data_IF_235268540304
#
_entry.id   IF_235268540304
#
_cell.length_a   1.000
_cell.length_b   1.000
_cell.length_c   1.000
_cell.angle_alpha   90.00
_cell.angle_beta   90.00
_cell.angle_gamma   90.00
#
_symmetry.space_group_name_H-M   'P 1'
#
loop_
_entity.id
_entity.type
_entity.pdbx_description
1 polymer ?
#
# COMPACT_ATOMS: atom_id res chain seq x y z
N UNK A 1 -14.60 8.03 12.76
CA UNK A 1 -14.14 8.15 11.11
C UNK A 1 -13.76 6.43 10.91
N UNK A 2 -13.78 5.68 10.09
CA UNK A 2 -13.07 4.89 9.60
C UNK A 2 -13.78 4.18 8.32
N UNK A 3 -13.83 5.03 7.43
CA UNK A 3 -14.15 4.04 5.90
C UNK A 3 -13.57 3.34 5.13
N UNK A 4 -13.41 1.88 6.12
CA UNK A 4 -12.36 0.68 5.76
C UNK A 4 -13.40 -0.09 5.16
N UNK A 5 -13.17 -1.04 4.42
CA UNK A 5 -13.46 -2.05 3.60
C UNK A 5 -14.04 -3.14 4.70
N UNK A 6 -15.02 -4.02 4.39
CA UNK A 6 -15.45 -4.69 5.48
C UNK A 6 -14.41 -5.89 5.87
N UNK A 7 -14.35 -5.94 7.20
CA UNK A 7 -13.47 -7.23 7.62
C UNK A 7 -11.79 -6.51 7.43
N UNK A 8 -11.74 -5.23 6.82
CA UNK A 8 -9.83 -4.92 6.85
C UNK A 8 -9.87 -4.96 8.48
N UNK A 9 -8.46 -5.83 8.64
CA UNK A 9 -7.88 -5.28 9.95
C UNK A 9 -7.29 -4.08 10.36
N UNK A 10 -7.45 -3.63 11.64
CA UNK A 10 -6.90 -2.00 12.36
C UNK A 10 -5.68 -1.96 12.15
N UNK A 11 -5.54 -0.58 11.40
CA UNK A 11 -3.95 -0.21 11.58
C UNK A 11 -3.06 -0.32 12.33
N UNK A 12 -1.95 -0.67 12.45
CA UNK A 12 -1.13 -0.89 13.55
C UNK A 12 -1.32 0.44 14.67
N UNK A 13 -1.33 0.45 15.83
CA UNK A 13 -0.42 1.61 16.77
C UNK A 13 0.38 1.76 16.95
N UNK A 14 1.19 3.32 16.98
CA UNK A 14 2.59 3.46 17.28
C UNK A 14 2.42 3.24 18.86
N UNK A 15 3.52 3.90 19.72
CA UNK A 15 4.19 3.68 21.26
C UNK A 15 3.08 5.11 21.38
N UNK A 16 3.58 6.39 21.30
CA UNK A 16 2.80 7.18 21.54
C UNK A 16 1.11 7.30 21.37
N UNK A 17 0.58 6.55 20.52
CA UNK A 17 -0.81 6.24 19.87
C UNK A 17 -1.67 5.83 21.52
N UNK A 18 -0.74 4.12 22.19
CA UNK A 18 -0.80 3.55 22.97
C UNK A 18 -0.94 4.96 23.96
N UNK A 19 -0.04 5.77 24.57
CA UNK A 19 -0.06 6.43 25.52
C UNK A 19 -1.03 7.85 25.67
N UNK A 20 -1.25 8.20 24.28
CA UNK A 20 -2.59 9.03 24.34
C UNK A 20 -3.95 8.35 24.67
N UNK A 21 -3.89 6.98 24.16
CA UNK A 21 -5.32 6.25 24.41
C UNK A 21 -5.19 6.07 26.40
N UNK A 22 -4.13 5.62 26.70
CA UNK A 22 -3.59 5.94 28.26
C UNK A 22 -4.04 6.86 28.92
N UNK A 23 -3.87 8.09 28.65
CA UNK A 23 -3.99 9.18 29.17
C UNK A 23 -5.34 9.68 28.64
N UNK A 24 -5.94 9.10 27.50
CA UNK A 24 -7.81 9.44 27.79
C UNK A 24 -8.16 7.97 29.11
N UNK A 25 -8.45 7.25 29.40
CA UNK A 25 -8.65 6.39 30.04
C UNK A 25 -8.39 6.98 31.49
N UNK A 26 -7.21 7.56 32.00
CA UNK A 26 -7.03 8.58 33.09
C UNK A 26 -7.76 9.15 33.03
N UNK A 27 -7.80 10.13 32.02
CA UNK A 27 -9.19 11.29 32.26
C UNK A 27 -10.67 10.89 32.47
N UNK A 28 -10.63 10.14 31.81
CA UNK A 28 -12.12 9.63 32.02
C UNK A 28 -12.25 9.12 33.01
N UNK A 29 -11.45 8.63 34.23
CA UNK A 29 -11.55 7.78 35.46
C UNK A 29 -11.59 8.96 36.41
N UNK A 30 -10.51 10.34 36.23
CA UNK A 30 -10.85 10.95 36.90
C UNK A 30 -11.84 12.07 36.92
N UNK A 31 -11.91 12.57 35.58
CA UNK A 31 -13.07 13.61 35.83
C UNK A 31 -14.32 12.97 34.43
N UNK A 32 -14.84 12.23 34.88
CA UNK A 32 -16.26 11.48 34.18
C UNK A 32 -16.69 12.57 33.17
N UNK A 33 -17.04 13.64 34.28
CA UNK A 33 -18.37 14.63 33.32
C UNK A 33 -18.10 15.77 32.72
N UNK A 34 -16.22 15.96 32.55
CA UNK A 34 -15.86 17.12 32.12
C UNK A 34 -15.66 16.66 30.47
N UNK A 35 -16.09 16.95 28.95
CA UNK A 35 -15.89 16.45 28.25
C UNK A 35 -14.41 17.18 27.44
N UNK A 36 -13.28 16.23 27.28
CA UNK A 36 -12.13 16.30 26.89
C UNK A 36 -12.26 17.27 25.74
N UNK A 37 -12.24 18.15 25.89
CA UNK A 37 -10.98 19.07 24.60
C UNK A 37 -9.86 18.81 24.21
N UNK A 38 -10.10 18.07 22.71
CA UNK A 38 -8.89 17.29 21.49
C UNK A 38 -8.36 18.47 21.88
N UNK A 39 -8.00 19.47 21.14
CA UNK A 39 -6.62 20.55 20.97
C UNK A 39 -6.23 20.77 22.16
N UNK A 40 -6.13 21.20 23.52
CA UNK A 40 -5.45 21.12 24.76
C UNK A 40 -5.35 19.58 25.02
N UNK A 41 -5.87 18.66 24.81
CA UNK A 41 -5.59 16.99 25.26
C UNK A 41 -4.54 16.59 24.51
N UNK A 42 -4.47 16.89 22.99
CA UNK A 42 -3.11 16.43 22.45
C UNK A 42 -1.86 17.64 22.74
N UNK A 43 -2.03 18.91 23.36
CA UNK A 43 -1.11 19.50 23.70
C UNK A 43 -0.65 18.77 24.67
N UNK A 44 -1.18 18.70 26.04
CA UNK A 44 -0.84 18.12 27.02
C UNK A 44 -0.12 16.32 26.80
N UNK A 45 -1.26 16.11 26.17
CA UNK A 45 -0.17 14.11 25.90
C UNK A 45 1.19 14.61 24.86
N UNK A 46 1.38 15.31 24.17
CA UNK A 46 2.47 15.78 23.30
C UNK A 46 3.65 16.35 24.46
N UNK A 47 2.96 17.24 25.41
CA UNK A 47 4.20 17.88 26.60
C UNK A 47 4.45 16.68 27.39
N UNK A 48 3.54 16.47 27.75
CA UNK A 48 3.99 14.77 28.76
C UNK A 48 4.94 13.26 27.90
N UNK A 49 4.64 13.52 27.04
CA UNK A 49 5.50 12.78 25.80
C UNK A 49 6.96 13.13 26.17
N UNK A 50 7.38 14.12 25.95
CA UNK A 50 8.59 14.90 25.76
C UNK A 50 9.47 14.20 26.56
N UNK A 51 8.24 14.81 27.86
CA UNK A 51 9.25 15.18 29.29
C UNK A 51 9.23 13.52 29.85
N UNK A 52 8.56 12.41 29.39
CA UNK A 52 8.70 11.15 29.85
C UNK A 52 10.00 10.21 29.64
N UNK A 53 10.49 9.71 30.41
CA UNK A 53 11.69 9.07 30.60
C UNK A 53 11.67 8.18 29.85
N UNK A 54 12.65 7.37 29.25
CA UNK A 54 13.31 6.34 28.23
C UNK A 54 12.41 4.65 28.88
N UNK A 55 12.40 4.90 29.96
CA UNK A 55 11.74 3.72 30.71
C UNK A 55 10.65 3.41 30.88
N UNK A 56 10.00 4.44 30.71
CA UNK A 56 8.53 5.11 30.98
C UNK A 56 7.52 4.68 29.41
N UNK A 57 8.34 5.35 28.30
CA UNK A 57 8.48 4.95 27.28
C UNK A 57 8.54 3.57 26.30
N UNK A 58 9.13 2.94 27.32
CA UNK A 58 9.67 1.27 26.99
C UNK A 58 8.31 0.69 27.42
N UNK A 59 7.09 0.45 27.90
CA UNK A 59 6.34 -0.14 28.30
C UNK A 59 5.56 0.06 27.21
N UNK A 60 5.17 1.73 26.39
CA UNK A 60 4.59 1.69 24.94
C UNK A 60 5.36 1.37 23.96
N UNK A 61 6.46 1.47 23.72
CA UNK A 61 6.87 0.69 23.10
C UNK A 61 7.14 -0.70 22.88
N UNK A 62 6.55 -1.69 23.82
CA UNK A 62 6.78 -3.12 23.93
C UNK A 62 5.25 -3.29 23.63
N UNK A 63 4.19 -2.62 23.57
CA UNK A 63 3.00 -2.56 23.50
C UNK A 63 2.26 -2.26 22.00
N UNK A 64 3.49 -1.12 21.40
CA UNK A 64 3.70 -1.15 19.90
C UNK A 64 4.22 -2.28 18.70
N UNK A 65 5.18 -3.06 19.71
CA UNK A 65 5.88 -4.43 18.91
C UNK A 65 4.37 -5.46 19.37
N UNK A 66 3.82 -5.58 20.44
CA UNK A 66 2.89 -6.42 20.15
C UNK A 66 1.66 -6.10 19.14
N UNK A 67 1.51 -4.80 19.15
CA UNK A 67 0.48 -4.43 17.94
C UNK A 67 0.66 -4.72 16.79
N UNK A 68 1.80 -4.25 16.33
CA UNK A 68 2.75 -4.61 14.83
C UNK A 68 2.49 -6.25 15.15
N UNK A 69 2.69 -7.20 15.78
CA UNK A 69 2.60 -8.64 15.39
C UNK A 69 1.46 -9.04 15.05
N UNK A 70 0.12 -8.54 16.26
CA UNK A 70 -1.45 -8.51 16.24
C UNK A 70 -1.71 -8.05 14.74
N UNK A 71 -1.21 -6.90 14.30
CA UNK A 71 -1.19 -6.78 12.83
C UNK A 71 -0.72 -7.41 11.79
N UNK A 72 0.19 -8.21 12.24
CA UNK A 72 1.24 -8.84 10.83
C UNK A 72 0.25 -10.17 10.65
N UNK A 73 -0.25 -10.73 11.49
CA UNK A 73 -0.37 -11.71 11.85
C UNK A 73 -2.64 -11.64 11.43
N UNK A 74 -3.07 -10.38 11.79
CA UNK A 74 -4.21 -10.10 11.03
C UNK A 74 -4.30 -10.36 9.46
N UNK A 75 -3.46 -9.57 9.03
CA UNK A 75 -2.91 -9.22 7.77
C UNK A 75 -2.89 -10.58 6.91
N UNK A 76 -1.35 -11.98 7.68
CA UNK A 76 -1.63 -13.08 7.40
C UNK A 76 -3.02 -13.64 6.67
N UNK A 77 -3.89 -13.66 7.63
CA UNK A 77 -5.14 -14.16 7.80
C UNK A 77 -6.65 -13.32 6.77
N UNK A 78 -6.01 -11.72 6.58
CA UNK A 78 -6.80 -11.36 5.75
C UNK A 78 -6.41 -11.17 4.13
N UNK A 79 -7.13 -12.16 3.22
CA UNK A 79 -7.02 -12.16 1.96
C UNK A 79 -7.45 -10.85 1.47
N UNK A 80 -7.05 -9.59 1.54
CA UNK A 80 -7.11 -8.12 0.36
C UNK A 80 -7.75 -8.52 -0.84
N UNK A 81 -9.14 -9.02 -0.81
CA UNK A 81 -10.18 -8.59 -2.06
C UNK A 81 -9.26 -7.46 -2.59
N UNK A 82 -8.60 -7.51 -3.90
CA UNK A 82 -7.83 -7.33 -4.33
C UNK A 82 -8.00 -5.57 -5.22
N UNK A 83 -7.37 -5.08 -4.32
CA UNK A 83 -7.69 -3.26 -4.37
C UNK A 83 -8.39 -2.85 -5.99
N UNK A 84 -9.64 -3.13 -6.09
CA UNK A 84 -10.39 -2.31 -6.75
C UNK A 84 -9.72 -0.68 -7.65
N UNK A 85 -9.45 -0.92 -8.44
CA UNK A 85 -8.47 0.37 -8.83
C UNK A 85 -9.44 1.56 -9.18
N UNK A 86 -9.09 2.59 -8.64
CA UNK A 86 -9.74 4.21 -9.40
C UNK A 86 -10.71 3.82 -10.35
N UNK A 87 -11.89 4.06 -10.40
CA UNK A 87 -12.76 4.15 -11.59
C UNK A 87 -11.47 5.13 -12.82
N UNK A 88 -11.13 4.64 -13.96
CA UNK A 88 -10.50 5.60 -15.20
C UNK A 88 -11.71 6.68 -15.48
N UNK A 89 -10.94 7.46 -15.24
CA UNK A 89 -11.79 9.07 -15.90
C UNK A 89 -11.94 8.29 -17.83
N UNK A 90 -13.61 8.64 -18.19
CA UNK A 90 -13.51 8.47 -19.50
C UNK A 90 -12.85 9.64 -20.38
N UNK A 91 -12.43 10.62 -19.93
CA UNK A 91 -12.09 11.45 -20.77
C UNK A 91 -10.06 11.65 -20.44
N UNK A 92 -9.92 11.16 -19.70
CA UNK A 92 -8.74 11.27 -19.21
C UNK A 92 -7.76 10.43 -20.55
N UNK A 93 -6.43 10.93 -20.81
CA UNK A 93 -5.67 10.30 -21.74
C UNK A 93 -5.75 9.08 -21.53
N UNK A 94 -5.86 7.59 -22.47
CA UNK A 94 -5.26 6.59 -21.95
C UNK A 94 -3.63 6.18 -21.60
N UNK A 95 -3.03 5.72 -20.16
CA UNK A 95 -1.62 5.35 -19.99
C UNK A 95 -0.79 4.77 -21.12
N UNK A 96 0.59 4.94 -21.54
CA UNK A 96 0.91 4.79 -22.34
C UNK A 96 1.61 3.36 -21.92
N UNK A 97 1.42 2.58 -22.77
CA UNK A 97 1.96 0.78 -22.35
C UNK A 97 3.35 0.96 -21.66
N UNK A 98 3.56 0.19 -20.73
CA UNK A 98 5.16 0.02 -20.28
C UNK A 98 5.99 -1.23 -21.29
N UNK A 99 6.89 -1.10 -21.22
CA UNK A 99 8.06 -2.06 -21.77
C UNK A 99 7.70 -3.37 -22.22
N UNK A 100 7.40 -3.93 -21.07
CA UNK A 100 6.93 -5.22 -20.91
C UNK A 100 5.78 -5.66 -21.84
N UNK A 101 4.58 -4.40 -21.82
CA UNK A 101 3.17 -4.42 -22.33
C UNK A 101 3.99 -4.52 -24.09
N UNK A 102 4.78 -3.56 -24.62
CA UNK A 102 5.28 -3.86 -25.93
C UNK A 102 6.01 -4.85 -26.38
N UNK A 103 6.90 -5.47 -25.48
CA UNK A 103 7.24 -6.89 -25.31
C UNK A 103 6.23 -7.82 -25.57
N UNK A 104 5.00 -7.81 -25.01
CA UNK A 104 4.11 -8.80 -24.74
C UNK A 104 3.30 -8.80 -26.39
N UNK A 105 2.63 -7.74 -26.44
CA UNK A 105 2.56 -7.51 -28.11
C UNK A 105 2.91 -8.07 -28.82
N UNK A 106 4.29 -8.28 -29.36
CA UNK A 106 4.96 -8.60 -29.98
C UNK A 106 5.05 -10.34 -29.75
N UNK A 107 5.33 -10.37 -28.77
CA UNK A 107 5.43 -12.08 -28.55
C UNK A 107 4.19 -12.89 -28.27
N UNK A 108 3.20 -12.03 -27.97
CA UNK A 108 1.83 -12.79 -27.88
C UNK A 108 1.59 -13.66 -29.04
N UNK A 109 1.38 -13.07 -29.95
CA UNK A 109 1.13 -13.83 -31.58
C UNK A 109 1.40 -15.15 -31.92
N UNK A 110 3.20 -15.56 -31.51
CA UNK A 110 4.03 -16.30 -31.44
C UNK A 110 3.71 -17.25 -30.74
N UNK A 111 3.54 -17.20 -29.36
CA UNK A 111 3.46 -17.99 -28.19
C UNK A 111 2.26 -18.65 -28.58
N UNK A 112 0.62 -18.19 -29.14
CA UNK A 112 0.02 -18.35 -29.66
C UNK A 112 -0.30 -19.41 -30.66
N UNK A 113 0.42 -18.94 -31.58
CA UNK A 113 0.49 -19.45 -33.13
C UNK A 113 1.40 -21.10 -32.57
N UNK A 114 2.48 -20.98 -31.56
CA UNK A 114 3.03 -22.31 -31.19
C UNK A 114 1.98 -23.12 -30.25
N UNK A 115 1.31 -22.60 -29.37
CA UNK A 115 0.36 -22.95 -28.46
C UNK A 115 -1.33 -22.84 -28.48
N UNK A 116 -1.85 -23.28 -29.40
CA UNK A 116 -3.55 -22.49 -29.48
C UNK A 116 -3.78 -22.65 -28.87
N UNK A 117 -4.02 -24.23 -27.53
CA UNK A 117 -4.81 -24.38 -26.87
C UNK A 117 -4.48 -24.16 -25.47
N UNK A 118 -3.59 -22.85 -25.67
CA UNK A 118 -3.04 -22.02 -24.34
C UNK A 118 -3.70 -20.52 -24.08
N UNK A 119 -4.91 -20.91 -22.74
CA UNK A 119 -5.50 -19.65 -22.64
C UNK A 119 -4.95 -18.54 -22.42
N UNK A 120 -5.23 -17.27 -22.67
CA UNK A 120 -4.68 -16.08 -22.50
C UNK A 120 -3.82 -15.79 -21.30
N UNK A 121 -4.57 -16.19 -20.12
CA UNK A 121 -3.53 -16.53 -18.63
C UNK A 121 -2.13 -16.81 -18.93
N UNK A 122 -2.18 -18.13 -19.25
CA UNK A 122 -1.22 -18.96 -19.41
C UNK A 122 0.03 -18.32 -20.41
N UNK A 123 -0.28 -17.92 -21.43
CA UNK A 123 0.34 -17.26 -22.05
C UNK A 123 0.74 -15.85 -21.72
N UNK A 124 0.60 -15.27 -21.23
CA UNK A 124 0.40 -13.84 -20.29
C UNK A 124 1.65 -14.61 -19.25
N UNK A 125 1.56 -15.39 -18.05
CA UNK A 125 2.93 -16.34 -17.69
C UNK A 125 4.02 -16.72 -18.60
N UNK A 126 3.65 -16.72 -19.43
CA UNK A 126 4.70 -17.70 -20.44
C UNK A 126 5.49 -16.53 -20.91
N UNK A 127 5.10 -15.22 -20.96
CA UNK A 127 5.77 -13.88 -21.52
C UNK A 127 6.30 -13.35 -20.60
N UNK A 128 5.34 -13.22 -19.15
CA UNK A 128 6.57 -12.97 -17.82
C UNK A 128 7.99 -13.21 -17.61
N UNK A 129 7.49 -14.76 -17.90
CA UNK A 129 9.55 -15.63 -17.11
C UNK A 129 10.19 -15.41 -18.57
N UNK A 130 9.65 -15.27 -19.48
CA UNK A 130 10.86 -14.60 -20.79
C UNK A 130 10.87 -13.32 -20.52
N UNK A 131 10.28 -12.20 -20.34
CA UNK A 131 10.66 -10.98 -19.87
C UNK A 131 11.79 -11.16 -19.07
N UNK A 132 11.44 -11.87 -18.17
CA UNK A 132 12.26 -11.77 -16.67
C UNK A 132 13.64 -12.36 -16.90
N UNK A 133 13.80 -13.34 -17.73
CA UNK A 133 14.96 -13.70 -18.13
C UNK A 133 15.63 -13.66 -19.35
N UNK A 134 15.25 -12.45 -20.10
CA UNK A 134 15.63 -11.34 -21.11
C UNK A 134 17.28 -10.52 -20.27
N UNK A 135 18.25 -10.45 -21.14
CA UNK A 135 19.34 -9.23 -20.85
C UNK A 135 18.78 -7.61 -21.14
N UNK A 136 19.17 -6.91 -20.46
CA UNK A 136 18.84 -5.53 -20.28
C UNK A 136 18.82 -4.85 -21.66
N UNK A 137 20.05 -5.54 -22.09
CA UNK A 137 19.69 -5.14 -23.55
C UNK A 137 18.91 -5.19 -24.73
N UNK A 138 18.45 -6.43 -24.25
CA UNK A 138 17.62 -6.92 -24.83
C UNK A 138 16.15 -6.28 -24.81
N UNK A 139 15.70 -5.65 -23.47
CA UNK A 139 15.25 -5.29 -22.62
C UNK A 139 15.03 -3.68 -22.99
N UNK A 140 16.41 -3.24 -23.64
CA UNK A 140 16.66 -1.60 -23.38
C UNK A 140 15.56 -1.31 -24.71
N UNK A 141 15.36 -1.57 -25.92
CA UNK A 141 14.53 -1.26 -27.12
C UNK A 141 13.14 -1.06 -26.58
N UNK A 142 12.77 -1.88 -25.79
CA UNK A 142 11.11 -2.03 -25.32
C UNK A 142 11.20 -0.94 -24.40
N UNK A 143 12.17 -0.32 -23.59
CA UNK A 143 12.06 0.42 -22.77
C UNK A 143 12.62 1.70 -23.01
N UNK A 144 13.20 2.02 -24.21
CA UNK A 144 13.34 3.25 -24.78
C UNK A 144 11.93 3.69 -25.50
N UNK A 145 11.37 2.96 -26.26
CA UNK A 145 9.84 2.54 -27.03
C UNK A 145 8.96 3.54 -26.00
N UNK A 146 8.48 2.49 -24.30
CA UNK A 146 8.00 3.10 -23.68
C UNK A 146 8.06 4.08 -23.02
N UNK A 147 9.16 4.72 -22.98
CA UNK A 147 9.95 6.24 -22.43
C UNK A 147 9.20 6.76 -23.37
N UNK A 148 9.63 6.86 -25.01
CA UNK A 148 8.56 7.68 -25.77
C UNK A 148 7.55 7.59 -25.65
N UNK A 149 6.92 6.45 -25.66
CA UNK A 149 5.40 6.97 -25.76
C UNK A 149 4.97 7.71 -24.09
N UNK A 150 5.37 7.35 -22.94
CA UNK A 150 5.54 8.45 -21.27
C UNK A 150 5.56 9.72 -22.15
N UNK A 151 6.81 9.74 -22.76
CA UNK A 151 7.25 11.32 -22.74
C UNK A 151 6.03 12.28 -23.59
N UNK A 152 5.55 11.82 -24.86
CA UNK A 152 4.19 11.57 -25.58
C UNK A 152 2.93 12.23 -24.36
N UNK A 153 2.67 11.26 -23.73
CA UNK A 153 1.62 10.68 -23.00
C UNK A 153 1.70 12.47 -22.08
N UNK A 154 3.21 12.77 -21.41
CA UNK A 154 3.54 13.74 -20.42
C UNK A 154 3.15 14.89 -21.47
N UNK A 155 3.48 15.32 -22.27
CA UNK A 155 3.28 16.67 -23.28
C UNK A 155 1.61 16.87 -23.35
N UNK A 156 0.83 15.90 -23.67
CA UNK A 156 -0.53 15.61 -24.09
C UNK A 156 -1.58 16.26 -22.94
N UNK A 157 -1.06 15.87 -21.46
CA UNK A 157 -1.82 16.24 -19.77
C UNK A 157 -0.97 17.31 -19.34
#
# INVERSE_FOLDING_TARGET
MAKGTPGKPKGKMSSYAYFVQTCREEHKKKTPEIPVNFAEFSKKCSGRWKTMSGKEKGKFDDMAKQDKVRYDNEMMHFAPGGKKGRKKDPNAPKRPSSGFFIFCADHRPKIKAQHPSLGIGDVAKKLGEQWNNLTDATKQPYLIKANKLKDKYQKVN
#
